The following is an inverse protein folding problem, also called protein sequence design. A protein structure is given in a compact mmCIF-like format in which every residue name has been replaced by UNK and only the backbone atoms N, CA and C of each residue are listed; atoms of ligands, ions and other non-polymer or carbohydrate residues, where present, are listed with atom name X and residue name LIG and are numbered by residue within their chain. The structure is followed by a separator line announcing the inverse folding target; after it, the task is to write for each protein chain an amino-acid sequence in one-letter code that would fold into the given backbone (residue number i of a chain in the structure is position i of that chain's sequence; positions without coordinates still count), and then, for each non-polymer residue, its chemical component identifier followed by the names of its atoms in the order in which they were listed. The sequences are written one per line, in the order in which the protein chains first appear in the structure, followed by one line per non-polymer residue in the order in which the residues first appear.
data_IF_149260803255
#
_entry.id   IF_149260803255
#
_cell.length_a   1.000
_cell.length_b   1.000
_cell.length_c   1.000
_cell.angle_alpha   90.00
_cell.angle_beta   90.00
_cell.angle_gamma   90.00
#
_symmetry.space_group_name_H-M   'P 1'
#
loop_
_entity.id
_entity.type
_entity.pdbx_description
1 polymer ?
#
# COMPACT_ATOMS: atom_id res chain seq x y z
N UNK A 1 1.15 23.57 -1.60
CA UNK A 1 1.92 22.80 -2.88
C UNK A 1 2.45 21.74 -2.37
N UNK A 2 2.52 21.40 -0.74
CA UNK A 2 3.50 20.09 -0.20
C UNK A 2 2.34 18.80 -0.18
N UNK A 3 0.98 19.18 0.14
CA UNK A 3 0.04 18.16 0.02
C UNK A 3 -0.12 17.56 -1.67
N UNK A 4 -0.09 18.33 -2.50
CA UNK A 4 -0.19 17.27 -3.93
C UNK A 4 0.53 16.63 -4.10
N UNK A 5 2.06 17.24 -3.66
CA UNK A 5 3.25 16.05 -3.71
C UNK A 5 3.09 14.72 -2.94
N UNK A 6 3.10 14.39 -1.82
CA UNK A 6 2.29 13.80 -0.52
C UNK A 6 1.13 12.32 -1.37
N UNK A 7 0.34 13.29 -2.28
CA UNK A 7 -0.88 12.32 -2.61
C UNK A 7 -0.25 12.06 -4.37
N UNK A 8 0.56 12.20 -4.67
CA UNK A 8 1.17 11.65 -6.00
C UNK A 8 2.30 10.64 -5.26
N UNK A 9 3.56 10.99 -4.35
CA UNK A 9 3.99 9.84 -3.54
C UNK A 9 2.96 8.68 -3.19
N UNK A 10 2.16 8.92 -2.43
CA UNK A 10 1.41 7.89 -1.86
C UNK A 10 0.65 7.09 -2.68
N UNK A 11 0.32 7.66 -4.23
CA UNK A 11 -0.34 6.78 -5.38
C UNK A 11 0.95 5.83 -5.94
N UNK A 12 1.90 5.96 -6.15
CA UNK A 12 3.15 5.30 -6.47
C UNK A 12 3.68 4.46 -6.03
N UNK A 13 3.33 4.26 -4.15
CA UNK A 13 3.77 3.69 -3.69
C UNK A 13 2.21 2.66 -3.38
N UNK A 14 1.64 2.96 -3.96
CA UNK A 14 0.32 1.61 -3.90
C UNK A 14 0.35 1.09 -5.23
N UNK A 15 0.84 1.70 -5.92
CA UNK A 15 0.98 0.80 -7.31
C UNK A 15 2.44 -0.12 -7.15
N UNK A 16 3.40 0.40 -6.52
CA UNK A 16 4.47 -0.53 -6.56
C UNK A 16 3.90 -1.99 -5.65
N UNK A 17 3.15 -1.17 -4.20
CA UNK A 17 2.53 -2.29 -3.72
C UNK A 17 1.95 -3.37 -4.77
N UNK A 18 1.08 -3.03 -5.76
CA UNK A 18 -0.34 -4.09 -6.51
C UNK A 18 0.93 -5.18 -6.75
N UNK A 19 2.29 -4.50 -7.27
CA UNK A 19 2.88 -5.66 -8.34
C UNK A 19 3.75 -5.90 -7.50
N UNK A 20 4.29 -6.15 -6.14
CA UNK A 20 5.03 -6.79 -4.85
C UNK A 20 3.66 -8.08 -3.92
N UNK A 21 2.57 -7.28 -4.41
CA UNK A 21 1.67 -8.23 -3.55
C UNK A 21 0.99 -9.67 -4.26
N UNK A 22 1.24 -10.58 -3.73
CA UNK A 22 0.89 -11.48 -4.55
C UNK A 22 -0.83 -11.93 -4.30
N UNK A 23 -1.18 -12.82 -5.10
CA UNK A 23 -2.92 -12.90 -5.83
C UNK A 23 -3.17 -14.21 -4.07
N UNK A 24 -2.41 -14.79 -4.29
CA UNK A 24 -2.49 -16.40 -3.20
C UNK A 24 -2.33 -16.32 -1.60
N UNK A 25 -1.01 -15.25 -1.53
CA UNK A 25 -0.51 -15.20 -0.09
C UNK A 25 -0.29 -13.85 0.86
N UNK A 26 -1.47 -14.10 1.77
CA UNK A 26 -1.47 -12.27 2.29
C UNK A 26 0.03 -12.35 3.00
N UNK A 27 0.91 -10.99 2.64
CA UNK A 27 1.55 -10.55 3.27
C UNK A 27 1.95 -9.61 3.89
N UNK A 28 2.41 -9.57 5.56
CA UNK A 28 2.14 -9.02 6.62
C UNK A 28 2.74 -7.46 6.47
N UNK A 29 2.60 -6.59 6.46
CA UNK A 29 2.96 -5.15 6.42
C UNK A 29 3.95 -4.91 6.52
N UNK A 30 4.93 -5.35 7.81
CA UNK A 30 6.05 -5.33 7.67
C UNK A 30 6.94 -5.45 6.88
N UNK A 31 6.78 -6.71 6.11
CA UNK A 31 7.83 -7.50 5.09
C UNK A 31 7.30 -6.56 4.14
N UNK A 32 6.52 -5.70 3.38
CA UNK A 32 5.66 -5.18 2.56
C UNK A 32 6.86 -3.62 2.74
N UNK A 33 6.48 -3.43 4.16
CA UNK A 33 7.18 -1.65 4.23
C UNK A 33 8.55 -2.20 3.73
N UNK A 34 9.28 -2.85 3.67
CA UNK A 34 10.93 -3.58 3.90
C UNK A 34 10.97 -3.94 2.29
N UNK A 35 10.34 -4.48 1.46
CA UNK A 35 10.30 -4.91 0.47
C UNK A 35 10.17 -3.68 -0.27
N UNK A 36 9.32 -2.31 -0.36
CA UNK A 36 9.32 -1.09 -1.00
C UNK A 36 10.40 -0.26 -0.59
N UNK A 37 10.50 -0.08 0.80
CA UNK A 37 10.94 0.65 1.75
C UNK A 37 12.32 1.06 1.27
N UNK A 38 13.04 0.31 0.46
CA UNK A 38 14.69 0.49 0.40
C UNK A 38 14.85 1.98 -0.67
N UNK A 39 13.63 2.05 -1.70
CA UNK A 39 14.22 3.12 -2.81
C UNK A 39 12.70 4.25 -2.27
N UNK A 40 11.77 4.21 -1.47
CA UNK A 40 10.79 4.56 -1.01
C UNK A 40 10.98 5.44 0.19
N UNK A 41 12.30 5.27 1.27
CA UNK A 41 12.57 5.87 2.52
C UNK A 41 13.04 7.00 2.07
N UNK A 42 14.40 7.18 0.93
CA UNK A 42 14.26 8.51 0.79
C UNK A 42 13.70 9.36 0.17
N UNK A 43 12.50 9.04 -0.73
CA UNK A 43 11.85 9.90 -1.46
C UNK A 43 10.59 10.15 -0.49
N UNK A 44 10.14 9.55 0.88
CA UNK A 44 9.30 9.86 1.54
C UNK A 44 9.88 11.48 2.61
N UNK A 45 11.24 10.85 2.59
CA UNK A 45 11.96 12.32 3.09
C UNK A 45 11.91 13.25 2.51
N UNK A 46 11.98 13.29 0.91
CA UNK A 46 11.62 14.17 0.57
C UNK A 46 10.58 15.14 0.44
N UNK A 47 9.22 14.39 0.54
CA UNK A 47 7.93 14.64 0.72
C UNK A 47 7.42 15.40 2.27
N UNK A 48 8.37 14.89 3.23
CA UNK A 48 8.44 15.16 4.29
C UNK A 48 7.44 14.33 5.17
N UNK A 49 6.88 13.01 4.47
CA UNK A 49 6.49 11.99 4.99
C UNK A 49 7.02 10.78 6.04
N UNK A 50 6.82 10.45 6.89
CA UNK A 50 7.01 9.55 8.04
C UNK A 50 6.90 7.76 7.30
N UNK A 51 7.94 7.65 7.02
CA UNK A 51 7.93 5.92 6.14
C UNK A 51 8.02 4.72 7.36
N UNK A 52 7.21 4.26 8.00
CA UNK A 52 6.59 3.62 9.18
C UNK A 52 5.53 2.43 8.78
N UNK A 53 5.85 1.45 9.43
CA UNK A 53 4.58 0.48 9.18
C UNK A 53 2.73 0.64 9.20
N UNK A 54 3.11 2.35 10.09
CA UNK A 54 1.31 2.88 10.53
C UNK A 54 1.18 3.28 9.37
N UNK A 55 2.18 4.13 9.02
CA UNK A 55 2.01 5.05 7.67
C UNK A 55 1.49 4.37 6.24
N UNK A 56 2.22 2.88 6.44
CA UNK A 56 1.75 1.81 5.26
C UNK A 56 0.74 1.34 5.36
N UNK A 57 0.41 1.24 7.03
CA UNK A 57 -0.63 0.37 6.84
C UNK A 57 -1.83 1.32 6.28
N UNK A 58 -2.09 2.45 7.02
CA UNK A 58 -3.08 3.74 6.87
C UNK A 58 -3.58 4.15 5.10
N UNK A 59 -2.41 3.76 4.47
CA UNK A 59 -2.22 4.15 3.08
C UNK A 59 -3.22 2.56 2.70
N UNK A 60 -3.01 1.89 3.48
CA UNK A 60 -3.58 0.58 2.37
C UNK A 60 -4.49 0.19 2.49
N UNK A 61 -5.00 0.50 3.84
CA UNK A 61 -6.36 0.51 4.26
C UNK A 61 -7.00 1.74 3.64
N UNK A 62 -6.88 2.71 3.47
CA UNK A 62 -7.43 3.67 2.60
C UNK A 62 -7.79 3.51 1.17
N UNK A 63 -6.97 2.75 0.90
CA UNK A 63 -7.14 2.04 -0.60
C UNK A 63 -8.22 0.72 -0.46
N UNK A 64 -8.16 -0.14 0.47
CA UNK A 64 -8.91 -1.07 0.30
C UNK A 64 -10.49 -0.21 0.30
N UNK A 65 -10.75 0.55 1.65
CA UNK A 65 -12.17 1.46 1.52
C UNK A 65 -12.44 2.32 0.43
N UNK A 66 -11.28 2.97 -0.63
CA UNK A 66 -12.14 3.67 -1.60
C UNK A 66 -11.62 3.02 -2.93
N UNK A 67 -10.76 2.49 -3.85
CA UNK A 67 -10.50 1.55 -4.43
C UNK A 67 -10.76 0.40 -4.72
N UNK A 68 -10.93 -0.41 -3.63
CA UNK A 68 -10.75 -2.04 -2.97
C UNK A 68 -9.57 -2.79 -4.24
N UNK A 69 -8.46 -2.51 -3.90
CA UNK A 69 -7.14 -2.79 -4.57
C UNK A 69 -6.55 -4.36 -3.68
N UNK A 70 -7.05 -4.22 -2.67
CA UNK A 70 -6.25 -5.18 -1.23
C UNK A 70 -7.92 -5.90 -0.67
N UNK A 71 -7.12 -6.93 0.15
CA UNK A 71 -7.97 -7.93 0.21
C UNK A 71 -6.92 -8.04 1.85
N UNK A 72 -7.50 -7.59 3.13
CA UNK A 72 -7.09 -8.24 4.01
C UNK A 72 -7.71 -9.47 4.87
N UNK A 73 -6.53 -10.20 5.41
CA UNK A 73 -7.15 -11.85 5.88
C UNK A 73 -6.55 -11.41 7.63
N UNK A 74 -7.11 -10.62 8.19
CA UNK A 74 -6.10 -10.54 9.48
C UNK A 74 -5.14 -9.77 9.79
N UNK A 75 -4.83 -9.59 11.62
CA UNK A 75 -3.27 -9.40 11.54
C UNK A 75 -2.22 -9.05 10.78
N UNK A 76 -2.87 -7.69 10.20
CA UNK A 76 -2.26 -6.37 9.78
C UNK A 76 -1.34 -7.73 7.98
N UNK A 77 -1.96 -8.27 7.58
CA UNK A 77 -1.78 -9.58 6.42
C UNK A 77 -2.71 -8.68 5.31
N UNK A 78 -2.30 -8.47 3.51
CA UNK A 78 -2.42 -8.07 3.17
C UNK A 78 -2.10 -9.07 1.63
N UNK A 79 -3.57 -9.02 0.45
CA UNK A 79 -2.89 -9.95 -0.42
C UNK A 79 -3.65 -8.90 -1.92
N UNK A 80 -3.10 -8.88 -2.98
CA UNK A 80 -3.82 -8.10 -4.23
C UNK A 80 -5.64 -8.94 -4.18
N UNK A 81 -6.29 -8.20 -4.29
CA UNK A 81 -7.70 -8.39 -4.67
C UNK A 81 -8.05 -9.28 -5.53
N UNK A 82 -8.50 -10.43 -6.08
CA UNK A 82 -9.17 -11.03 -7.25
C UNK A 82 -10.55 -10.97 -7.44
N UNK A 83 -10.47 -11.19 -9.31
CA UNK A 83 -11.89 -10.80 -9.27
C UNK A 83 -13.32 -11.95 -8.08
N UNK A 84 -12.78 -12.88 -7.81
CA UNK A 84 -13.47 -13.76 -7.09
C UNK A 84 -13.80 -13.35 -6.12
N UNK A 85 -12.94 -12.48 -5.39
CA UNK A 85 -13.14 -11.91 -3.81
C UNK A 85 -14.31 -10.45 -3.76
N UNK A 86 -15.30 -10.61 -5.10
CA UNK A 86 -16.49 -9.88 -4.85
C UNK A 86 -16.34 -8.24 -5.25
N UNK A 87 -17.03 -7.41 -5.43
CA UNK A 87 -17.09 -5.96 -5.55
C UNK A 87 -16.24 -5.67 -6.63
N UNK A 88 -16.99 -4.97 -7.55
CA UNK A 88 -15.98 -4.66 -8.81
C UNK A 88 -14.67 -3.79 -8.60
N UNK A 89 -13.83 -3.72 -8.76
CA UNK A 89 -12.43 -2.83 -9.14
C UNK A 89 -12.54 -2.39 -10.36
N UNK A 90 -13.19 -0.79 -9.88
CA UNK A 90 -13.07 0.19 -10.88
C UNK A 90 -11.67 0.74 -11.38
#
# INVERSE_FOLDING_TARGET
MRTVKARGFWRRVIQDMREILPEQEALHVSDITLRIGADLVQEAGEHVQVWIVETVRGAIDERMYRNRYFVTEGGDRYRKRRAEDGGVAG
#
